data_IF_007081782442
#
_entry.id   IF_007081782442
#
_cell.length_a   1.000
_cell.length_b   1.000
_cell.length_c   1.000
_cell.angle_alpha   90.00
_cell.angle_beta   90.00
_cell.angle_gamma   90.00
#
_symmetry.space_group_name_H-M   'P 1'
#
loop_
_entity.id
_entity.type
_entity.pdbx_description
1 polymer ?
#
# COMPACT_ATOMS: atom_id res chain seq x y z
N UNK A 1 -8.92 -20.66 8.66
CA UNK A 1 -8.67 -22.01 8.65
C UNK A 1 -8.65 -22.61 7.41
N UNK A 2 -7.84 -23.79 6.74
CA UNK A 2 -8.22 -24.37 5.24
C UNK A 2 -9.94 -24.87 5.45
N UNK A 3 -10.10 -24.73 4.24
CA UNK A 3 -11.67 -24.86 3.96
C UNK A 3 -12.00 -26.52 3.94
N UNK A 4 -12.46 -27.19 4.96
CA UNK A 4 -12.80 -28.77 5.39
C UNK A 4 -12.70 -29.33 4.24
N UNK A 5 -13.23 -29.08 2.75
CA UNK A 5 -13.77 -29.60 1.65
C UNK A 5 -12.64 -29.77 0.90
N UNK A 6 -10.80 -29.32 1.21
CA UNK A 6 -10.05 -29.32 0.35
C UNK A 6 -9.23 -30.39 1.39
N UNK A 7 -9.25 -30.75 2.33
CA UNK A 7 -8.50 -31.24 3.37
C UNK A 7 -7.51 -32.44 2.58
N UNK A 8 -8.16 -33.36 1.32
CA UNK A 8 -7.86 -34.29 0.69
C UNK A 8 -7.24 -33.65 -0.36
N UNK A 9 -7.26 -32.83 -1.10
CA UNK A 9 -6.72 -32.30 -2.11
C UNK A 9 -4.93 -32.07 -1.54
N UNK A 10 -5.15 -31.02 -0.28
CA UNK A 10 -4.13 -30.62 0.70
C UNK A 10 -2.96 -31.68 1.00
N UNK A 11 -3.41 -32.91 1.49
CA UNK A 11 -2.86 -34.10 1.82
C UNK A 11 -2.10 -34.49 0.58
N UNK A 12 -2.70 -34.90 -0.65
CA UNK A 12 -2.60 -35.17 -2.17
C UNK A 12 -1.11 -34.29 -2.14
N UNK A 13 -1.47 -32.81 -2.39
CA UNK A 13 -0.16 -31.72 -2.56
C UNK A 13 0.54 -32.19 -1.76
N UNK A 14 0.86 -32.08 -0.57
CA UNK A 14 1.77 -32.79 0.41
C UNK A 14 2.40 -33.97 -0.14
N UNK A 15 1.82 -35.02 -0.44
CA UNK A 15 2.49 -36.23 -0.63
C UNK A 15 3.26 -36.22 -2.40
N UNK A 16 3.12 -35.18 -3.09
CA UNK A 16 3.06 -34.96 -4.79
C UNK A 16 3.75 -33.92 -4.95
N UNK A 17 4.59 -32.60 -3.87
CA UNK A 17 4.96 -31.69 -4.16
C UNK A 17 6.31 -31.74 -4.46
N UNK A 18 7.08 -33.05 -4.41
CA UNK A 18 7.99 -33.28 -4.97
C UNK A 18 8.50 -34.14 -6.28
N UNK A 19 7.23 -34.34 -6.93
CA UNK A 19 6.71 -34.46 -8.31
C UNK A 19 6.39 -33.29 -9.66
N UNK A 20 6.05 -32.52 -8.63
CA UNK A 20 5.51 -31.18 -9.23
C UNK A 20 6.60 -31.07 -10.56
N UNK A 21 5.78 -30.54 -11.94
CA UNK A 21 6.73 -30.02 -12.64
C UNK A 21 6.60 -27.90 -12.45
N UNK A 22 7.68 -27.33 -13.12
CA UNK A 22 7.60 -26.06 -13.12
C UNK A 22 5.93 -25.58 -13.48
N UNK A 23 5.30 -25.47 -14.07
CA UNK A 23 4.13 -25.04 -14.25
C UNK A 23 2.92 -25.44 -13.37
N UNK A 24 3.28 -27.00 -12.91
CA UNK A 24 2.33 -27.72 -11.31
C UNK A 24 2.62 -26.99 -10.30
N UNK A 25 4.08 -26.49 -10.07
CA UNK A 25 4.64 -26.11 -9.20
C UNK A 25 3.78 -24.49 -8.62
N UNK A 26 3.87 -23.91 -10.02
CA UNK A 26 3.25 -22.55 -10.42
C UNK A 26 1.52 -22.09 -9.70
N UNK A 27 1.24 -23.38 -10.02
CA UNK A 27 -0.09 -23.19 -10.32
C UNK A 27 -0.85 -23.75 -8.86
N UNK A 28 0.23 -24.74 -8.08
CA UNK A 28 -0.25 -24.91 -6.92
C UNK A 28 0.31 -24.10 -6.05
N UNK A 29 1.49 -23.09 -6.37
CA UNK A 29 1.31 -22.19 -5.49
C UNK A 29 0.45 -21.01 -5.50
N UNK A 30 0.24 -20.34 -6.46
CA UNK A 30 -1.16 -19.41 -6.92
C UNK A 30 -2.67 -19.70 -6.23
N UNK A 31 -2.67 -21.10 -6.61
CA UNK A 31 -4.22 -21.51 -6.11
C UNK A 31 -4.31 -21.49 -4.52
N UNK A 32 -3.00 -22.05 -3.87
CA UNK A 32 -3.17 -21.81 -2.84
C UNK A 32 -2.78 -20.02 -2.12
N UNK A 33 -2.26 -19.58 -2.94
CA UNK A 33 -2.12 -18.00 -2.43
C UNK A 33 -3.98 -17.60 -2.79
N UNK A 34 -4.23 -17.71 -3.37
CA UNK A 34 -5.80 -17.45 -3.73
C UNK A 34 -6.80 -18.07 -2.23
N UNK A 35 -6.22 -19.35 -1.84
CA UNK A 35 -7.57 -19.65 -1.26
C UNK A 35 -6.88 -19.37 0.39
N UNK A 36 -5.99 -18.39 0.38
CA UNK A 36 -4.77 -18.14 1.50
C UNK A 36 -4.61 -19.05 2.50
N UNK A 37 -4.39 -19.99 1.85
CA UNK A 37 -4.51 -21.07 2.28
C UNK A 37 -2.31 -20.90 3.15
N UNK A 38 -2.24 -20.96 4.42
CA UNK A 38 -1.18 -20.65 4.94
C UNK A 38 -0.30 -22.10 6.07
N UNK A 39 -0.48 -22.84 5.24
CA UNK A 39 -0.13 -24.14 5.26
C UNK A 39 1.18 -24.51 5.50
N UNK A 40 2.00 -24.49 6.89
CA UNK A 40 3.28 -24.27 6.80
C UNK A 40 4.40 -25.73 5.77
N UNK A 41 3.56 -26.91 6.37
CA UNK A 41 4.17 -28.03 5.75
C UNK A 41 4.40 -28.06 4.50
N UNK A 42 3.22 -27.65 4.04
CA UNK A 42 3.51 -27.38 2.28
C UNK A 42 4.44 -26.15 1.99
N UNK A 43 3.81 -25.20 2.17
CA UNK A 43 4.53 -24.07 1.56
C UNK A 43 6.16 -24.39 1.78
N UNK A 44 6.75 -24.92 2.78
CA UNK A 44 7.94 -25.82 2.95
C UNK A 44 8.63 -26.58 2.18
N UNK A 45 7.50 -27.76 1.56
CA UNK A 45 7.77 -28.80 0.66
C UNK A 45 7.62 -27.99 -1.00
N UNK A 46 6.74 -27.18 -1.15
CA UNK A 46 6.96 -26.03 -2.68
C UNK A 46 8.26 -25.14 -2.23
N UNK A 47 8.85 -24.67 -1.33
CA UNK A 47 10.20 -23.79 -1.46
C UNK A 47 11.25 -24.93 -2.05
N UNK A 48 11.57 -26.15 -1.05
CA UNK A 48 12.49 -27.09 -1.29
C UNK A 48 12.30 -27.69 -2.96
N UNK A 49 11.19 -27.81 -3.30
CA UNK A 49 10.60 -28.06 -4.71
C UNK A 49 11.09 -27.04 -5.54
N UNK A 50 10.51 -25.58 -5.36
CA UNK A 50 10.85 -24.63 -6.26
C UNK A 50 12.54 -24.42 -6.54
N UNK A 51 13.28 -24.56 -4.84
CA UNK A 51 14.49 -24.42 -5.32
C UNK A 51 15.18 -25.46 -6.41
N UNK A 52 14.66 -26.59 -6.42
CA UNK A 52 15.35 -27.94 -7.05
C UNK A 52 15.49 -27.72 -8.49
N UNK A 53 13.96 -26.93 -8.61
CA UNK A 53 13.63 -27.04 -9.81
C UNK A 53 13.52 -25.54 -11.00
N UNK A 54 14.34 -24.50 -10.36
CA UNK A 54 14.42 -22.83 -10.33
C UNK A 54 14.72 -23.14 -11.63
N UNK A 55 15.79 -23.23 -12.33
CA UNK A 55 16.18 -23.35 -13.54
C UNK A 55 15.12 -23.62 -14.93
N UNK A 56 14.44 -24.31 -14.58
CA UNK A 56 12.96 -25.06 -15.26
C UNK A 56 11.92 -24.24 -14.95
N UNK A 57 11.71 -23.30 -14.20
CA UNK A 57 10.72 -21.97 -14.37
C UNK A 57 10.83 -21.09 -14.92
N UNK A 58 10.06 -20.96 -15.92
CA UNK A 58 10.14 -19.69 -17.24
C UNK A 58 10.03 -18.34 -15.66
N UNK A 59 9.87 -17.07 -17.16
CA UNK A 59 9.60 -15.70 -15.90
C UNK A 59 7.90 -15.71 -15.23
N UNK A 60 7.15 -16.58 -15.79
CA UNK A 60 5.67 -16.05 -15.29
C UNK A 60 5.73 -17.00 -14.00
N UNK A 61 6.44 -18.28 -14.20
CA UNK A 61 6.17 -19.45 -12.93
C UNK A 61 7.20 -18.15 -12.05
N UNK A 62 8.59 -18.18 -12.13
CA UNK A 62 9.14 -17.27 -10.95
C UNK A 62 8.13 -16.29 -10.46
N UNK A 63 7.84 -15.24 -11.00
CA UNK A 63 7.09 -14.59 -10.52
C UNK A 63 5.69 -14.83 -9.76
N UNK A 64 4.79 -15.71 -10.09
CA UNK A 64 3.74 -16.46 -9.81
C UNK A 64 4.22 -17.25 -8.22
N UNK A 65 5.33 -17.73 -8.37
CA UNK A 65 5.79 -18.61 -6.92
C UNK A 65 6.32 -17.27 -5.79
N UNK A 66 7.21 -16.20 -6.34
CA UNK A 66 6.85 -15.08 -5.48
C UNK A 66 6.36 -13.88 -5.02
N UNK A 67 5.13 -14.13 -5.76
CA UNK A 67 4.08 -13.40 -5.35
C UNK A 67 2.98 -14.09 -4.70
N UNK A 68 3.09 -15.78 -4.86
CA UNK A 68 2.42 -16.27 -4.06
C UNK A 68 2.39 -16.52 -2.66
N UNK A 69 3.97 -16.56 -2.31
CA UNK A 69 4.64 -16.42 -1.40
C UNK A 69 4.16 -15.19 -0.75
N UNK A 70 4.16 -14.20 -1.16
CA UNK A 70 3.90 -12.64 -0.32
C UNK A 70 2.95 -12.72 -0.18
N UNK A 71 1.83 -13.18 -0.99
CA UNK A 71 0.07 -13.04 -0.94
C UNK A 71 -0.13 -13.44 0.30
N UNK A 72 0.67 -15.09 0.77
CA UNK A 72 0.28 -15.55 1.82
C UNK A 72 0.81 -14.58 3.40
N UNK A 73 2.10 -13.94 2.94
CA UNK A 73 3.30 -13.36 3.96
C UNK A 73 3.93 -14.33 4.86
N UNK A 74 4.46 -15.03 3.32
CA UNK A 74 5.36 -16.29 3.78
C UNK A 74 7.03 -15.55 3.32
N UNK A 75 7.79 -15.27 4.21
CA UNK A 75 8.63 -15.39 3.82
C UNK A 75 10.06 -15.97 3.91
N UNK A 76 10.76 -17.03 2.64
CA UNK A 76 11.64 -17.49 2.36
C UNK A 76 12.58 -17.19 1.71
N UNK A 77 14.27 -16.63 2.32
CA UNK A 77 14.89 -16.48 2.05
C UNK A 77 16.13 -17.00 0.88
N UNK A 78 16.12 -17.73 1.23
CA UNK A 78 16.56 -19.01 0.63
C UNK A 78 15.69 -19.61 -1.01
N UNK A 79 14.81 -19.54 -1.08
CA UNK A 79 13.71 -19.46 -2.21
C UNK A 79 13.84 -18.26 -2.96
N UNK A 80 13.67 -16.91 -2.26
CA UNK A 80 13.50 -15.37 -2.73
C UNK A 80 14.80 -15.42 -3.31
N UNK A 81 16.05 -15.75 -2.71
CA UNK A 81 17.77 -15.72 -3.71
C UNK A 81 17.11 -16.38 -4.32
N UNK A 82 16.98 -17.48 -4.84
CA UNK A 82 17.15 -18.39 -5.93
C UNK A 82 16.39 -17.69 -6.97
N UNK A 83 14.78 -17.18 -6.64
CA UNK A 83 14.35 -16.48 -7.50
C UNK A 83 14.90 -15.00 -8.20
N UNK A 84 15.46 -14.70 -7.22
CA UNK A 84 16.05 -13.42 -8.00
C UNK A 84 17.20 -13.97 -8.61
N UNK A 85 18.38 -14.51 -8.44
CA UNK A 85 19.68 -15.19 -8.70
C UNK A 85 18.82 -15.73 -10.38
N UNK A 86 18.00 -16.51 -10.49
CA UNK A 86 17.23 -17.13 -11.75
C UNK A 86 16.85 -16.24 -12.56
N UNK A 87 15.46 -15.07 -12.13
CA UNK A 87 15.27 -14.12 -12.74
C UNK A 87 16.58 -13.23 -13.46
N UNK A 88 17.32 -12.82 -12.93
CA UNK A 88 18.21 -12.03 -13.72
C UNK A 88 18.96 -12.70 -15.07
N UNK A 89 19.25 -13.66 -14.78
CA UNK A 89 19.23 -14.75 -15.87
C UNK A 89 18.74 -14.53 -17.50
N UNK A 90 17.08 -14.29 -16.68
CA UNK A 90 16.06 -14.46 -17.49
C UNK A 90 15.38 -13.00 -17.76
N UNK A 91 16.07 -12.18 -17.48
CA UNK A 91 15.38 -10.70 -17.72
C UNK A 91 14.64 -10.50 -18.92
N UNK A 92 15.61 -10.74 -19.83
CA UNK A 92 14.88 -10.57 -20.77
C UNK A 92 13.75 -10.83 -21.49
N UNK A 93 13.58 -12.06 -20.84
CA UNK A 93 12.39 -12.63 -21.70
C UNK A 93 10.83 -12.56 -20.52
N UNK A 94 11.22 -11.66 -19.69
CA UNK A 94 10.35 -11.15 -18.59
C UNK A 94 9.55 -10.46 -19.68
N UNK A 95 8.25 -10.37 -19.35
CA UNK A 95 6.84 -9.28 -18.95
C UNK A 95 6.81 -8.29 -18.37
N UNK A 96 6.37 -7.28 -19.24
CA UNK A 96 6.01 -5.97 -17.38
C UNK A 96 4.94 -6.52 -16.38
N UNK A 97 4.30 -7.18 -16.69
CA UNK A 97 3.21 -7.83 -15.78
C UNK A 97 4.57 -9.05 -14.55
N UNK A 98 5.32 -9.85 -15.41
CA UNK A 98 6.36 -10.41 -14.15
C UNK A 98 7.19 -9.57 -13.22
N UNK A 99 7.71 -8.64 -14.65
CA UNK A 99 8.54 -7.58 -13.56
C UNK A 99 7.75 -7.10 -12.45
N UNK A 100 6.57 -6.33 -12.48
CA UNK A 100 5.50 -5.74 -11.68
C UNK A 100 5.19 -6.87 -10.67
N UNK A 101 4.85 -7.81 -10.64
CA UNK A 101 4.56 -8.99 -9.98
C UNK A 101 6.31 -9.14 -9.11
N UNK A 102 7.12 -9.45 -9.55
CA UNK A 102 8.31 -9.86 -8.96
C UNK A 102 8.77 -8.55 -7.83
N UNK A 103 8.78 -7.43 -8.37
CA UNK A 103 9.10 -6.12 -7.48
C UNK A 103 8.23 -6.21 -6.22
N UNK A 104 6.86 -6.61 -6.79
CA UNK A 104 5.56 -6.31 -5.40
C UNK A 104 5.65 -7.26 -4.23
N UNK A 105 6.14 -8.55 -5.07
CA UNK A 105 6.70 -9.44 -3.70
C UNK A 105 7.77 -9.35 -2.92
N UNK A 106 8.84 -8.80 -3.33
CA UNK A 106 10.21 -8.03 -2.99
C UNK A 106 9.40 -7.33 -1.87
N UNK A 107 8.45 -6.15 -2.31
CA UNK A 107 8.09 -5.06 -1.47
C UNK A 107 7.33 -5.66 -0.38
N UNK A 108 6.60 -6.52 -0.70
CA UNK A 108 5.67 -6.91 0.31
C UNK A 108 6.33 -7.91 1.61
N UNK A 109 7.23 -8.70 1.14
CA UNK A 109 7.64 -9.45 1.69
C UNK A 109 9.19 -8.99 2.64
N UNK A 110 9.45 -7.68 2.13
CA UNK A 110 10.58 -6.64 2.76
C UNK A 110 11.83 -7.28 2.40
N UNK A 111 11.96 -8.11 1.27
CA UNK A 111 13.53 -8.34 0.81
C UNK A 111 14.05 -7.63 -0.13
N UNK A 112 14.90 -7.07 0.17
CA UNK A 112 15.94 -6.45 -0.51
C UNK A 112 17.47 -6.99 -1.24
N UNK A 113 17.55 -6.94 -2.42
CA UNK A 113 18.31 -7.45 -3.29
C UNK A 113 18.94 -6.47 -4.30
N UNK A 114 19.91 -5.80 -4.28
CA UNK A 114 20.60 -4.50 -4.73
C UNK A 114 20.62 -5.18 -6.31
N UNK A 115 20.98 -6.03 -6.67
CA UNK A 115 21.23 -6.27 -7.86
C UNK A 115 19.72 -6.62 -8.52
N UNK A 116 19.34 -7.31 -8.12
CA UNK A 116 18.08 -7.75 -8.65
C UNK A 116 17.55 -6.08 -8.94
N UNK A 117 17.22 -5.68 -8.19
CA UNK A 117 16.11 -4.54 -7.96
C UNK A 117 17.15 -3.19 -9.04
N UNK A 118 18.04 -3.22 -9.50
CA UNK A 118 18.85 -2.26 -10.23
C UNK A 118 18.46 -2.63 -11.15
N UNK A 119 18.67 -4.04 -11.67
CA UNK A 119 18.53 -4.70 -13.17
C UNK A 119 16.71 -4.38 -13.54
N UNK A 120 15.47 -5.08 -12.63
CA UNK A 120 14.53 -4.52 -12.57
C UNK A 120 13.97 -3.14 -13.21
N UNK A 121 14.69 -2.30 -12.18
CA UNK A 121 14.54 -0.83 -12.36
C UNK A 121 14.67 -0.10 -13.89
N UNK A 122 16.16 -0.83 -13.77
CA UNK A 122 16.62 -0.37 -15.59
C UNK A 122 15.44 -0.86 -16.84
N UNK A 123 15.40 -2.21 -16.35
CA UNK A 123 14.38 -2.86 -17.22
C UNK A 123 13.15 -2.20 -17.50
N UNK A 124 12.33 -1.79 -16.07
CA UNK A 124 11.46 -1.16 -16.16
C UNK A 124 11.37 0.29 -16.92
N UNK A 125 12.52 0.90 -16.73
CA UNK A 125 12.58 2.42 -17.44
C UNK A 125 13.18 2.18 -19.14
N UNK A 126 13.83 1.04 -19.52
CA UNK A 126 13.47 0.55 -20.87
C UNK A 126 12.53 0.88 -21.75
N UNK A 127 11.30 -0.13 -20.87
CA UNK A 127 9.99 -0.62 -20.97
C UNK A 127 8.56 0.08 -20.69
N UNK A 128 9.03 1.46 -19.95
CA UNK A 128 8.39 2.49 -19.76
C UNK A 128 6.66 2.39 -20.34
N UNK A 129 6.79 2.06 -21.67
CA UNK A 129 5.72 2.67 -22.38
C UNK A 129 4.62 1.10 -22.49
N UNK A 130 5.42 0.15 -22.45
CA UNK A 130 4.60 -0.82 -21.77
C UNK A 130 3.85 -1.52 -21.20
N UNK A 131 4.24 -0.57 -19.89
CA UNK A 131 3.71 -0.68 -18.82
C UNK A 131 1.54 -0.45 -18.83
N UNK A 132 0.98 -0.79 -18.19
CA UNK A 132 0.03 -0.41 -17.80
C UNK A 132 -0.18 1.13 -17.07
N UNK A 133 -1.08 1.20 -16.36
CA UNK A 133 -1.24 2.63 -14.88
C UNK A 133 -0.88 1.55 -14.34
N UNK A 134 -1.59 0.67 -14.09
CA UNK A 134 -1.66 -0.08 -12.80
C UNK A 134 -0.21 -0.90 -12.64
N UNK A 135 0.34 -1.16 -13.18
CA UNK A 135 1.69 -2.00 -13.36
C UNK A 135 2.94 -0.92 -12.70
N UNK A 136 2.26 0.59 -13.55
CA UNK A 136 3.43 1.54 -13.16
C UNK A 136 3.61 2.03 -11.58
N UNK A 137 2.05 1.96 -11.12
CA UNK A 137 1.47 2.37 -10.30
C UNK A 137 2.33 1.22 -9.09
N UNK A 138 1.91 0.12 -9.17
CA UNK A 138 2.73 -0.80 -8.48
C UNK A 138 4.61 -0.70 -8.57
N UNK A 139 4.73 -0.78 -9.30
CA UNK A 139 6.83 -0.82 -9.49
C UNK A 139 6.82 0.60 -8.40
N UNK A 140 6.59 1.67 -9.09
CA UNK A 140 6.78 2.98 -8.36
C UNK A 140 6.57 2.74 -6.43
N UNK A 141 5.20 2.16 -6.40
CA UNK A 141 5.21 2.15 -5.46
C UNK A 141 5.84 1.03 -4.45
N UNK A 142 6.12 -0.22 -5.00
CA UNK A 142 6.94 -1.21 -4.30
C UNK A 142 8.53 -1.06 -4.39
N UNK A 143 9.37 0.12 -5.33
CA UNK A 143 9.99 0.59 -4.99
C UNK A 143 10.94 1.47 -3.86
N UNK A 144 9.53 2.56 -3.70
CA UNK A 144 8.97 3.18 -2.62
C UNK A 144 9.67 2.75 -1.49
N UNK A 145 8.96 1.66 -1.08
CA UNK A 145 8.10 0.86 -0.04
C UNK A 145 9.63 0.25 0.22
N UNK A 146 10.61 -0.32 -0.29
CA UNK A 146 11.93 -0.85 -0.19
C UNK A 146 12.86 0.19 0.25
N UNK A 147 12.44 1.40 -0.10
CA UNK A 147 13.55 2.27 0.29
C UNK A 147 14.16 2.46 -0.67
N UNK A 148 14.58 1.52 -1.83
CA UNK A 148 15.46 1.52 -2.95
C UNK A 148 15.58 2.74 -3.52
N UNK A 149 16.67 3.41 -4.06
CA UNK A 149 17.48 4.79 -4.24
C UNK A 149 16.87 4.27 -6.03
N UNK A 150 15.54 4.81 -6.39
CA UNK A 150 15.22 4.86 -8.22
C UNK A 150 15.55 5.91 -9.00
N UNK A 151 16.48 7.21 -8.30
CA UNK A 151 17.41 7.88 -9.45
C UNK A 151 16.29 9.31 -9.65
N UNK A 152 17.19 9.97 -10.91
CA UNK A 152 16.54 10.78 -11.23
C UNK A 152 15.39 10.63 -12.55
N UNK A 153 16.38 9.67 -13.40
CA UNK A 153 16.04 9.19 -14.63
C UNK A 153 14.18 8.69 -14.46
N UNK A 154 14.20 8.08 -13.54
CA UNK A 154 13.03 6.88 -12.99
C UNK A 154 11.89 8.42 -12.42
N UNK A 155 12.41 8.85 -11.77
CA UNK A 155 11.28 10.44 -11.43
C UNK A 155 10.52 11.11 -12.27
N UNK A 156 11.70 11.70 -13.27
CA UNK A 156 11.31 11.97 -14.79
C UNK A 156 10.25 11.34 -15.87
N UNK A 157 10.80 10.13 -15.69
CA UNK A 157 10.30 8.69 -16.39
C UNK A 157 8.76 8.55 -16.03
N UNK A 158 8.32 8.70 -14.81
CA UNK A 158 6.97 8.25 -13.87
C UNK A 158 6.24 9.36 -13.80
N UNK A 159 6.72 10.71 -13.70
CA UNK A 159 6.08 12.02 -14.00
C UNK A 159 5.87 12.29 -15.69
N UNK A 160 6.70 12.22 -16.40
CA UNK A 160 6.16 12.50 -17.99
C UNK A 160 5.17 11.57 -18.06
N UNK A 161 5.10 9.92 -17.71
CA UNK A 161 4.47 8.80 -18.29
C UNK A 161 3.14 9.37 -17.57
N UNK A 162 2.41 9.53 -16.11
CA UNK A 162 1.56 10.08 -15.59
C UNK A 162 0.86 11.10 -15.98
N UNK A 163 1.65 12.39 -16.57
CA UNK A 163 1.21 13.33 -17.13
C UNK A 163 0.65 13.09 -18.28
N UNK A 164 1.03 11.94 -19.35
CA UNK A 164 0.26 12.09 -20.27
C UNK A 164 -0.98 11.00 -20.87
N UNK A 165 -1.13 10.06 -19.08
CA UNK A 165 -2.14 9.14 -19.05
C UNK A 165 -3.44 9.33 -18.89
N UNK A 166 -4.25 8.75 -19.80
CA UNK A 166 -6.10 9.26 -19.93
C UNK A 166 -6.83 8.96 -18.56
N UNK A 167 -6.16 7.85 -18.24
CA UNK A 167 -7.68 6.67 -17.48
C UNK A 167 -6.65 6.41 -16.59
N UNK A 168 -7.57 6.76 -15.38
CA UNK A 168 -6.61 6.01 -14.24
C UNK A 168 -7.72 5.37 -13.24
N UNK A 169 -7.35 4.18 -12.60
CA UNK A 169 -8.00 3.55 -11.55
C UNK A 169 -7.98 4.40 -10.23
N UNK A 170 -8.93 4.52 -9.06
CA UNK A 170 -8.60 5.35 -7.63
C UNK A 170 -7.01 5.02 -7.18
N UNK A 171 -7.23 3.40 -7.47
CA UNK A 171 -6.30 3.18 -6.39
C UNK A 171 -4.86 3.13 -7.24
N UNK A 172 -4.41 3.72 -8.11
CA UNK A 172 -3.52 4.23 -8.98
C UNK A 172 -2.89 5.19 -8.73
N UNK A 173 -3.57 6.23 -8.48
CA UNK A 173 -3.93 7.81 -8.30
C UNK A 173 -2.95 7.65 -7.16
N UNK A 174 -3.83 7.56 -5.80
CA UNK A 174 -3.18 7.16 -4.44
C UNK A 174 -2.15 6.56 -4.14
N UNK A 175 -1.16 5.55 -4.82
CA UNK A 175 -0.04 4.68 -5.11
C UNK A 175 0.65 5.70 -4.89
N UNK A 176 0.56 6.05 -6.55
CA UNK A 176 1.58 7.22 -6.55
C UNK A 176 1.49 9.02 -6.04
N UNK A 177 0.85 9.01 -5.66
CA UNK A 177 0.77 10.14 -4.71
C UNK A 177 1.46 9.93 -3.79
N UNK A 178 1.04 8.71 -2.61
CA UNK A 178 1.99 8.10 -1.84
C UNK A 178 3.16 8.00 -1.74
N UNK A 179 3.81 7.55 -2.78
CA UNK A 179 5.31 7.20 -3.21
C UNK A 179 5.86 8.65 -3.41
N UNK A 180 5.23 9.64 -4.58
CA UNK A 180 5.80 10.78 -3.95
C UNK A 180 6.06 11.20 -2.59
N UNK A 181 4.79 11.68 -2.00
CA UNK A 181 4.99 11.84 -0.57
C UNK A 181 5.91 11.17 0.35
N UNK A 182 6.34 9.73 0.09
CA UNK A 182 7.08 8.89 1.03
C UNK A 182 8.09 9.26 0.63
N UNK A 183 8.63 9.27 -0.63
CA UNK A 183 10.11 9.62 -1.00
C UNK A 183 10.68 11.18 -0.60
N UNK A 184 9.59 11.92 -0.47
CA UNK A 184 9.69 13.93 -0.35
C UNK A 184 10.31 14.33 -1.86
N UNK A 185 9.49 13.54 -3.00
CA UNK A 185 9.93 14.17 -4.09
C UNK A 185 8.69 15.75 -3.97
N UNK A 186 9.32 16.91 -4.48
CA UNK A 186 8.88 17.72 -4.73
C UNK A 186 8.18 17.95 -6.40
N UNK A 187 7.12 17.92 -6.32
CA UNK A 187 6.55 18.54 -7.85
C UNK A 187 5.29 18.44 -7.87
N UNK A 188 5.19 19.93 -7.72
CA UNK A 188 4.03 20.75 -8.04
C UNK A 188 2.60 20.38 -8.68
N UNK A 189 3.96 20.29 -10.10
CA UNK A 189 2.72 20.37 -11.17
C UNK A 189 1.94 18.94 -11.40
N UNK A 190 2.82 18.23 -11.09
CA UNK A 190 2.14 16.21 -10.87
C UNK A 190 1.22 16.17 -9.84
N UNK A 191 1.16 16.65 -8.84
CA UNK A 191 0.35 16.68 -8.04
C UNK A 191 -0.74 17.72 -7.80
N UNK A 192 -0.83 18.52 -8.97
CA UNK A 192 -1.89 19.16 -9.14
C UNK A 192 -2.85 18.72 -10.22
N UNK A 193 -1.98 17.89 -11.10
CA UNK A 193 -2.55 16.85 -11.43
C UNK A 193 -3.25 15.80 -11.22
N UNK A 194 -2.71 14.87 -10.34
CA UNK A 194 -3.53 13.44 -9.45
C UNK A 194 -4.28 14.25 -8.76
N UNK A 195 -4.73 15.53 -8.06
CA UNK A 195 -5.44 16.47 -7.49
C UNK A 195 -6.71 16.62 -8.66
N UNK A 196 -6.92 17.31 -9.86
CA UNK A 196 -7.93 17.42 -10.82
C UNK A 196 -7.80 15.85 -11.14
N UNK A 197 -7.36 14.93 -11.65
CA UNK A 197 -7.79 13.78 -11.77
C UNK A 197 -8.92 12.75 -10.72
N UNK A 198 -8.19 13.14 -9.56
CA UNK A 198 -8.94 13.18 -8.32
C UNK A 198 -10.04 13.07 -7.98
N UNK A 199 -10.54 14.27 -8.58
CA UNK A 199 -12.16 15.43 -8.80
C UNK A 199 -12.94 14.33 -9.67
N UNK A 200 -12.26 14.28 -10.73
CA UNK A 200 -13.06 13.47 -11.90
C UNK A 200 -13.82 11.69 -11.11
N UNK A 201 -12.89 11.47 -10.31
CA UNK A 201 -12.91 10.10 -9.68
C UNK A 201 -13.40 10.21 -8.34
N UNK A 202 -13.84 11.54 -7.81
CA UNK A 202 -14.27 11.34 -6.66
C UNK A 202 -15.50 10.52 -6.18
N UNK A 203 -16.05 9.95 -6.80
CA UNK A 203 -17.41 9.40 -6.57
C UNK A 203 -17.11 7.51 -6.17
N UNK A 204 -15.91 7.01 -7.27
CA UNK A 204 -15.60 6.03 -7.16
C UNK A 204 -14.41 5.90 -5.94
N UNK A 205 -14.05 6.72 -5.64
CA UNK A 205 -12.92 6.65 -4.40
C UNK A 205 -13.19 5.67 -3.03
N UNK A 206 -12.57 4.83 -2.22
CA UNK A 206 -12.61 4.37 -1.48
C UNK A 206 -12.33 5.18 -0.62
N UNK A 207 -12.33 5.11 0.71
CA UNK A 207 -11.89 5.96 2.09
C UNK A 207 -10.09 5.75 1.96
N UNK A 208 -9.61 4.36 1.46
CA UNK A 208 -8.33 4.55 1.13
C UNK A 208 -7.64 5.23 0.24
N UNK A 209 -8.34 5.59 -1.01
CA UNK A 209 -7.88 6.57 -1.88
C UNK A 209 -7.59 7.70 -1.52
N UNK A 210 -9.15 8.39 -0.94
CA UNK A 210 -8.97 9.65 -0.62
C UNK A 210 -8.22 9.84 1.01
N UNK A 211 -7.80 8.96 1.83
CA UNK A 211 -7.02 9.29 2.90
C UNK A 211 -5.34 9.33 2.55
N UNK A 212 -5.44 8.48 1.33
CA UNK A 212 -4.22 8.34 0.62
C UNK A 212 -3.12 9.59 0.39
N UNK A 213 -4.98 10.02 -0.73
CA UNK A 213 -4.39 11.41 -1.44
C UNK A 213 -4.26 12.88 -0.73
N UNK A 214 -5.11 13.11 0.54
CA UNK A 214 -5.06 13.90 1.51
C UNK A 214 -3.81 14.05 1.99
N UNK A 215 -3.43 12.93 3.30
CA UNK A 215 -2.27 12.56 3.70
C UNK A 215 -0.93 12.97 2.35
N UNK A 216 -1.09 12.26 1.31
CA UNK A 216 -0.02 13.00 0.44
C UNK A 216 0.20 14.28 0.17
N UNK A 217 -0.72 14.98 0.02
CA UNK A 217 -0.22 16.72 -0.26
C UNK A 217 -0.19 17.34 0.98
N UNK A 218 -0.59 16.76 2.03
CA UNK A 218 -0.13 17.79 3.56
C UNK A 218 0.72 17.45 3.39
N UNK A 219 1.54 15.98 3.50
CA UNK A 219 3.01 15.58 3.37
C UNK A 219 4.38 16.44 3.29
N UNK A 220 4.16 16.78 1.68
CA UNK A 220 4.26 17.65 0.66
C UNK A 220 4.64 18.71 1.13
N UNK A 221 3.63 18.99 1.71
CA UNK A 221 2.91 20.35 2.12
C UNK A 221 2.54 21.37 1.05
N UNK A 222 1.82 20.98 -0.09
CA UNK A 222 1.28 21.88 -1.10
C UNK A 222 -0.30 22.42 -0.67
N UNK A 223 0.23 23.44 -0.92
CA UNK A 223 -1.66 24.76 -0.32
C UNK A 223 -1.71 25.62 -1.17
N UNK A 224 -0.70 25.74 -1.74
CA UNK A 224 -0.58 26.94 -2.98
C UNK A 224 -1.02 27.00 -4.15
N UNK A 225 -1.04 25.81 -5.04
CA UNK A 225 -2.33 25.05 -5.72
C UNK A 225 -3.40 25.47 -6.11
N UNK A 226 -4.41 26.03 -6.54
CA UNK A 226 -5.98 26.06 -6.72
C UNK A 226 -6.34 24.83 -6.97
N UNK A 227 -6.24 23.77 -8.24
CA UNK A 227 -6.25 22.52 -8.06
C UNK A 227 -6.43 21.73 -6.77
N UNK A 228 -5.47 22.04 -6.09
CA UNK A 228 -5.66 21.30 -4.72
C UNK A 228 -6.20 21.78 -3.42
N UNK A 229 -6.91 23.05 -3.34
CA UNK A 229 -7.81 23.69 -2.75
C UNK A 229 -9.22 23.29 -2.87
N UNK A 230 -9.39 23.23 -4.60
CA UNK A 230 -10.93 22.47 -5.24
C UNK A 230 -10.98 20.96 -4.47
N UNK A 231 -10.08 20.35 -4.90
CA UNK A 231 -9.78 18.78 -4.16
C UNK A 231 -10.10 18.82 -3.27
N UNK A 232 -9.64 19.47 -2.21
CA UNK A 232 -9.93 19.78 -0.55
C UNK A 232 -11.07 19.69 -0.39
N UNK A 233 -11.95 20.81 -1.11
CA UNK A 233 -13.20 20.85 -1.02
C UNK A 233 -14.29 19.82 -1.41
N UNK A 234 -14.33 19.59 -2.13
CA UNK A 234 -14.45 18.80 -3.10
C UNK A 234 -14.34 17.23 -2.33
N UNK A 235 -13.25 17.29 -2.10
CA UNK A 235 -12.92 15.36 -0.45
C UNK A 235 -13.64 16.45 0.68
N UNK A 236 -14.34 16.81 1.36
CA UNK A 236 -14.50 17.25 2.44
C UNK A 236 -16.18 16.96 2.02
N UNK A 237 -16.96 17.42 1.27
CA UNK A 237 -18.15 16.97 0.74
C UNK A 237 -18.13 15.44 0.45
N UNK A 238 -17.58 14.77 0.35
CA UNK A 238 -17.65 13.34 0.19
C UNK A 238 -17.36 12.78 1.27
N UNK A 239 -16.50 13.21 2.23
CA UNK A 239 -15.82 12.85 3.84
C UNK A 239 -17.43 12.98 4.06
N UNK A 240 -18.15 14.47 4.51
CA UNK A 240 -18.89 14.21 5.62
C UNK A 240 -20.29 13.36 4.78
N UNK A 241 -20.34 13.14 3.68
CA UNK A 241 -21.51 12.30 3.32
C UNK A 241 -21.13 11.02 3.45
N UNK A 242 -20.11 10.39 3.66
CA UNK A 242 -19.35 9.23 3.43
C UNK A 242 -18.31 8.61 4.99
N UNK A 243 -18.26 9.38 5.82
CA UNK A 243 -17.51 8.94 7.13
C UNK A 243 -17.49 7.56 7.60
N UNK A 244 -18.75 7.10 7.49
CA UNK A 244 -19.24 5.58 7.87
C UNK A 244 -18.41 4.93 7.67
N UNK A 245 -18.35 4.86 6.19
CA UNK A 245 -17.11 4.38 5.26
C UNK A 245 -15.75 3.74 5.61
N UNK A 246 -15.39 5.06 6.50
CA UNK A 246 -13.63 4.82 6.84
C UNK A 246 -13.40 4.29 8.24
N UNK A 247 -12.67 3.58 7.62
CA UNK A 247 -11.82 2.79 8.65
C UNK A 247 -10.80 3.60 10.05
N UNK A 248 -10.43 3.38 10.99
CA UNK A 248 -9.75 4.13 11.73
C UNK A 248 -8.97 4.83 11.04
N UNK A 249 -7.95 3.85 10.48
CA UNK A 249 -7.04 4.48 9.88
C UNK A 249 -6.97 6.10 8.91
N UNK A 250 -8.11 5.93 7.76
CA UNK A 250 -8.61 6.64 6.97
C UNK A 250 -9.15 7.74 7.89
N UNK A 251 -9.75 7.63 8.99
CA UNK A 251 -9.86 8.87 10.10
C UNK A 251 -8.88 9.89 9.99
N UNK A 252 -8.06 8.68 10.86
CA UNK A 252 -6.92 9.27 10.89
C UNK A 252 -6.03 10.00 10.14
N UNK A 253 -5.56 9.65 9.03
CA UNK A 253 -4.87 10.22 8.23
C UNK A 253 -5.62 11.40 7.35
N UNK A 254 -7.01 11.30 7.32
CA UNK A 254 -8.03 12.49 6.85
C UNK A 254 -7.74 13.45 7.68
N UNK A 255 -8.12 13.54 9.14
CA UNK A 255 -8.00 14.23 10.26
C UNK A 255 -6.48 15.04 9.97
N UNK A 256 -5.42 14.34 10.36
CA UNK A 256 -4.13 14.31 10.35
C UNK A 256 -3.59 15.63 8.96
N UNK A 257 -3.99 15.19 7.90
CA UNK A 257 -3.81 15.66 6.45
C UNK A 257 -4.62 17.50 6.58
N UNK A 258 -5.80 17.14 6.45
CA UNK A 258 -6.61 18.75 7.00
C UNK A 258 -6.46 19.56 8.04
N UNK A 259 -5.30 19.18 9.03
CA UNK A 259 -5.24 20.03 10.64
C UNK A 259 -3.75 20.41 9.54
N UNK A 260 -3.16 19.47 9.26
CA UNK A 260 -1.86 20.10 8.98
C UNK A 260 -1.43 20.85 8.03
N UNK A 261 -2.90 21.03 7.03
CA UNK A 261 -2.97 22.05 6.05
C UNK A 261 -3.09 22.84 6.40
N UNK A 262 -3.79 23.48 7.97
CA UNK A 262 -4.77 24.42 8.65
C UNK A 262 -5.61 24.72 7.25
N UNK A 263 -6.53 23.77 7.12
CA UNK A 263 -7.93 23.73 5.74
C UNK A 263 -8.82 23.85 6.64
N UNK A 264 -9.72 24.38 6.26
CA UNK A 264 -11.27 25.02 7.10
C UNK A 264 -11.84 23.98 6.98
N UNK A 265 -12.72 23.05 7.55
CA UNK A 265 -13.09 22.14 7.44
C UNK A 265 -14.23 21.16 8.38
N UNK A 266 -14.57 22.39 9.65
CA UNK A 266 -15.59 22.16 10.28
C UNK A 266 -16.64 20.72 10.48
N UNK A 267 -17.23 20.59 8.89
CA UNK A 267 -18.01 19.55 9.01
C UNK A 267 -17.68 18.19 8.89
N UNK A 268 -16.63 18.02 8.24
CA UNK A 268 -15.73 16.85 7.67
C UNK A 268 -15.02 16.19 9.52
N UNK A 269 -14.64 17.45 10.15
CA UNK A 269 -14.17 16.95 11.77
C UNK A 269 -15.46 16.45 12.46
N UNK A 270 -16.55 17.15 11.86
CA UNK A 270 -18.06 16.66 12.98
C UNK A 270 -17.99 15.19 12.58
N UNK A 271 -18.38 14.76 11.21
CA UNK A 271 -18.70 13.62 10.43
C UNK A 271 -17.42 12.21 11.56
N UNK A 272 -16.04 12.89 11.02
CA UNK A 272 -14.89 12.16 11.29
C UNK A 272 -14.86 11.90 12.24
N UNK A 273 -15.45 12.78 14.06
CA UNK A 273 -15.45 12.55 14.72
C UNK A 273 -16.92 11.37 15.33
N UNK A 274 -17.80 11.94 14.94
CA UNK A 274 -18.86 10.75 15.60
C UNK A 274 -18.36 9.61 14.59
N UNK A 275 -17.60 9.36 13.46
CA UNK A 275 -17.52 8.02 12.76
C UNK A 275 -16.90 7.64 13.53
N UNK A 276 -15.27 7.78 14.50
CA UNK A 276 -14.20 7.44 15.36
C UNK A 276 -14.84 7.37 16.64
N UNK A 277 -15.66 8.30 17.42
CA UNK A 277 -16.69 8.02 18.33
C UNK A 277 -17.30 5.97 18.45
N UNK A 278 -17.89 5.95 17.28
CA UNK A 278 -18.50 5.03 16.95
C UNK A 278 -17.82 3.69 16.52
N UNK A 279 -16.61 4.13 16.25
CA UNK A 279 -15.07 2.68 15.93
C UNK A 279 -14.24 3.08 17.03
N UNK A 280 -14.53 3.69 18.52
CA UNK A 280 -13.99 3.78 19.35
C UNK A 280 -12.61 2.82 19.85
N UNK A 281 -13.39 1.16 20.09
CA UNK A 281 -12.99 0.51 20.37
C UNK A 281 -12.03 -0.78 19.28
N UNK A 282 -12.27 0.11 18.25
CA UNK A 282 -11.45 -0.65 17.17
C UNK A 282 -9.97 0.21 16.41
N UNK A 283 -10.12 1.52 17.35
CA UNK A 283 -8.88 1.72 16.96
C UNK A 283 -7.00 1.85 17.92
N UNK A 284 -6.31 1.92 17.12
CA UNK A 284 -5.09 1.46 17.47
C UNK A 284 -4.72 3.04 17.92
N UNK A 285 -3.41 2.81 18.87
CA UNK A 285 -3.61 4.06 19.44
C UNK A 285 -2.89 5.16 18.78
N UNK A 286 -1.74 5.06 17.62
CA UNK A 286 -1.31 5.61 17.24
C UNK A 286 -2.49 5.93 16.38
N UNK A 287 -3.18 5.38 15.43
CA UNK A 287 -4.26 6.57 15.07
C UNK A 287 -5.37 7.30 16.01
N UNK A 288 -5.82 6.82 17.26
CA UNK A 288 -6.20 7.86 17.87
C UNK A 288 -5.77 9.07 18.38
N UNK A 289 -4.26 9.25 18.67
CA UNK A 289 -3.33 10.08 19.05
C UNK A 289 -3.77 11.17 17.75
N UNK A 290 -3.04 10.54 16.26
CA UNK A 290 -3.79 11.18 15.15
C UNK A 290 -4.61 12.52 15.55
N UNK A 291 -5.49 11.27 15.52
CA UNK A 291 -7.10 12.12 15.55
C UNK A 291 -7.36 12.84 16.20
N UNK A 292 -6.93 13.35 17.53
CA UNK A 292 -6.71 14.23 18.75
C UNK A 292 -5.61 14.60 18.49
N UNK A 293 -4.49 14.72 18.16
CA UNK A 293 -4.00 15.89 17.65
C UNK A 293 -4.25 16.78 16.26
N UNK A 294 -5.16 16.70 15.61
CA UNK A 294 -5.67 17.52 14.42
C UNK A 294 -6.48 18.06 14.73
N UNK A 295 -7.65 17.41 15.66
CA UNK A 295 -8.87 18.06 16.53
C UNK A 295 -8.03 19.38 17.31
N UNK A 296 -7.04 19.04 17.93
CA UNK A 296 -6.33 20.36 19.02
C UNK A 296 -5.78 21.13 18.38
N UNK A 297 -5.08 21.00 16.86
CA UNK A 297 -4.56 21.91 15.87
C UNK A 297 -5.33 22.13 15.02
N UNK A 298 -6.48 21.80 14.46
CA UNK A 298 -8.04 22.60 14.38
C UNK A 298 -8.55 23.47 15.19
N UNK A 299 -8.64 23.04 16.17
CA UNK A 299 -9.31 24.17 17.43
C UNK A 299 -10.79 23.36 17.79
N UNK A 300 -10.79 22.18 16.98
CA UNK A 300 -12.25 21.06 16.96
C UNK A 300 -12.26 20.89 18.18
N UNK A 301 -13.71 20.77 18.82
CA UNK A 301 -14.11 20.22 20.06
C UNK A 301 -14.82 19.00 19.77
N UNK A 302 -14.53 17.80 20.14
CA UNK A 302 -15.76 17.18 19.72
C UNK A 302 -15.71 15.97 21.58
N UNK A 303 -17.18 15.87 22.19
CA UNK A 303 -17.19 15.62 22.93
C UNK A 303 -17.32 14.20 23.57
N UNK A 304 -17.99 13.83 22.49
CA UNK A 304 -18.30 12.04 22.60
C UNK A 304 -17.24 11.67 21.98
N UNK A 305 -16.28 12.20 20.92
CA UNK A 305 -14.93 11.45 20.94
C UNK A 305 -14.08 10.92 21.78
N UNK A 306 -13.96 12.71 22.46
CA UNK A 306 -12.25 12.82 23.47
C UNK A 306 -13.19 12.15 24.69
N UNK A 307 -14.67 11.58 25.02
CA UNK A 307 -15.02 10.96 26.01
C UNK A 307 -14.63 9.51 25.85
N UNK A 308 -14.16 8.96 24.38
CA UNK A 308 -14.15 7.55 23.83
C UNK A 308 -13.12 7.37 23.69
N UNK A 309 -11.79 8.08 23.60
CA UNK A 309 -10.47 8.31 23.55
C UNK A 309 -9.79 8.16 25.01
N UNK A 310 -10.55 8.74 25.75
CA UNK A 310 -9.85 8.70 26.64
C UNK A 310 -9.95 7.26 27.89
N UNK A 311 -11.48 6.63 27.46
CA UNK A 311 -11.23 5.46 27.54
C UNK A 311 -10.42 4.39 27.04
N UNK A 312 -10.29 4.47 26.33
CA UNK A 312 -9.53 3.24 24.89
C UNK A 312 -7.81 3.82 25.43
N UNK A 313 -7.43 5.06 25.93
CA UNK A 313 -6.03 5.46 26.25
C UNK A 313 -5.81 5.09 27.13
N UNK A 314 -7.01 4.92 28.53
CA UNK A 314 -6.72 4.21 29.59
C UNK A 314 -6.53 2.72 29.44
N UNK A 315 -6.78 2.46 28.53
CA UNK A 315 -6.61 0.39 28.65
C UNK A 315 -5.12 0.41 27.87
N UNK A 316 -4.55 1.02 27.37
CA UNK A 316 -3.83 1.00 26.05
C UNK A 316 -2.99 1.83 26.64
N UNK A 317 -2.45 2.58 28.02
CA UNK A 317 -1.43 3.71 27.79
C UNK A 317 -0.05 2.84 28.01
N UNK A 318 -0.03 1.57 28.05
CA UNK A 318 1.39 1.03 28.20
C UNK A 318 1.73 0.71 26.71
N UNK A 319 0.66 0.60 25.63
CA UNK A 319 1.66 0.93 24.12
C UNK A 319 1.95 2.19 23.74
N UNK A 320 1.72 3.10 24.27
CA UNK A 320 1.86 4.29 23.95
C UNK A 320 3.48 4.84 24.28
N UNK A 321 3.73 4.91 23.29
CA UNK A 321 5.22 5.98 22.93
C UNK A 321 5.20 6.77 23.74
N UNK A 322 6.29 7.90 24.40
CA UNK A 322 6.79 8.78 25.35
C UNK A 322 5.86 10.36 24.45
N UNK A 323 6.25 10.05 22.75
CA UNK A 323 5.43 10.91 22.27
C UNK A 323 3.98 10.96 21.83
N UNK A 324 3.55 9.76 21.92
CA UNK A 324 2.00 9.90 22.17
C UNK A 324 1.21 9.96 23.35
N UNK A 325 1.89 10.15 24.27
CA UNK A 325 1.27 10.57 25.47
C UNK A 325 1.42 12.01 25.49
N UNK A 326 2.34 12.42 25.16
CA UNK A 326 2.34 13.98 25.07
C UNK A 326 1.34 14.87 24.31
N UNK A 327 1.25 13.86 22.95
CA UNK A 327 0.28 14.51 22.18
C UNK A 327 -1.26 14.43 22.65
N UNK A 328 -1.06 12.99 23.41
CA UNK A 328 -2.43 12.87 23.98
C UNK A 328 -3.01 14.34 25.01
N UNK A 329 -2.20 14.29 25.70
CA UNK A 329 -2.01 15.70 27.22
C UNK A 329 -2.53 16.37 26.32
N UNK A 330 -1.79 17.15 25.18
CA UNK A 330 -2.04 18.14 24.97
C UNK A 330 -3.28 18.63 23.79
N UNK A 331 -3.71 17.28 23.44
CA UNK A 331 -4.86 17.34 22.68
C UNK A 331 -6.48 17.34 23.85
N UNK A 332 -6.25 17.30 25.13
CA UNK A 332 -6.88 17.26 26.42
C UNK A 332 -6.82 18.46 26.38
N UNK A 333 -6.16 19.45 26.96
CA UNK A 333 -5.86 20.89 26.93
C UNK A 333 -6.84 21.94 26.28
#
# INVERSE_FOLDING_TARGET
MADHRFLRLLQLLRAKCKDLSAWGLSDATWGLAKMQCKDDEIFSRLSARAQSIIQELDPQGLAIVAWSFATVARRDEALLAAIAGESRKKLDSFGVQNISNLIWANATLGVRSDALHADLLQESLRRLEEFTTQELAIVNWAFTKLAYPVGDAWKTAIRNRVLRLKEYAPSELSMIAWALATRGDYDPDLMAYIARRSMELMRSFTGQNMATIIWAIATVSYKDDPSIDEFLRMAIGAITARSNEFQPLNIALISWGLAKLSFKAEAAFEALCDSAAAQIDSFVPQNLVQVMWACGTAGYKHDAFLRGAARVAKRTVDDFSSQHQSNFLWACA
#
